data_IF_507727990569
#
_entry.id   IF_507727990569
#
_cell.length_a   1.000
_cell.length_b   1.000
_cell.length_c   1.000
_cell.angle_alpha   90.00
_cell.angle_beta   90.00
_cell.angle_gamma   90.00
#
_symmetry.space_group_name_H-M   'P 1'
#
loop_
_entity.id
_entity.type
_entity.pdbx_description
1 polymer ?
#
# COMPACT_ATOMS: atom_id res chain seq x y z
N UNK A 1 5.36 -12.97 11.21
CA UNK A 1 4.81 -13.26 10.19
C UNK A 1 5.51 -12.88 8.86
N UNK A 2 5.03 -14.05 7.93
CA UNK A 2 5.23 -13.02 6.49
C UNK A 2 3.91 -13.10 6.11
N UNK A 3 3.75 -11.55 5.89
CA UNK A 3 2.69 -10.91 4.63
C UNK A 3 2.94 -10.46 3.68
N UNK A 4 1.64 -10.16 2.89
CA UNK A 4 1.36 -9.61 1.77
C UNK A 4 0.83 -8.01 1.55
N UNK A 5 0.94 -7.20 1.19
CA UNK A 5 0.77 -5.97 0.90
C UNK A 5 -0.37 -5.76 -0.12
N UNK A 6 -1.20 -4.97 -0.11
CA UNK A 6 -1.97 -4.69 -1.06
C UNK A 6 -2.22 -3.51 -1.10
N UNK A 7 -1.85 -2.76 -2.04
CA UNK A 7 -1.57 -0.97 -2.02
C UNK A 7 -3.13 -0.60 -3.24
N UNK A 8 -4.23 -0.19 -2.11
CA UNK A 8 -5.13 -0.12 -3.73
C UNK A 8 -6.04 1.03 -2.88
N UNK A 9 -6.95 1.91 -3.13
CA UNK A 9 -7.85 2.69 -2.60
C UNK A 9 -9.60 2.29 -2.80
N UNK A 10 -9.32 1.91 -3.97
CA UNK A 10 -11.26 1.36 -4.40
C UNK A 10 -11.90 -0.04 -4.10
N UNK A 11 -10.21 -1.40 -4.55
CA UNK A 11 -10.12 -2.42 -4.69
C UNK A 11 -9.70 -3.26 -3.53
N UNK A 12 -10.52 -4.61 -3.37
CA UNK A 12 -9.84 -5.09 -2.11
C UNK A 12 -9.11 -6.09 -2.71
N UNK A 13 -7.92 -6.61 -1.58
CA UNK A 13 -6.91 -7.69 -2.43
C UNK A 13 -7.98 -9.31 -2.91
N UNK A 14 -7.21 -9.97 -3.52
CA UNK A 14 -7.88 -11.42 -3.99
C UNK A 14 -8.14 -11.82 -2.51
N UNK A 15 -9.70 -12.69 -2.71
CA UNK A 15 -9.70 -13.56 -1.73
C UNK A 15 -9.15 -15.17 -1.76
N UNK A 16 -8.41 -15.21 -1.47
CA UNK A 16 -7.14 -16.45 -1.25
C UNK A 16 -6.73 -16.73 0.48
N UNK A 17 -5.52 -17.91 0.44
CA UNK A 17 -5.45 -18.28 1.81
C UNK A 17 -3.96 -17.43 2.07
N UNK A 18 -3.94 -16.15 1.55
CA UNK A 18 -3.03 -15.54 2.10
C UNK A 18 -3.37 -14.70 2.52
N UNK A 19 -2.20 -14.34 3.81
CA UNK A 19 -2.20 -12.86 4.37
C UNK A 19 -2.50 -11.56 3.94
N UNK A 20 -3.40 -10.86 3.82
CA UNK A 20 -3.10 -9.51 3.00
C UNK A 20 -3.09 -8.61 3.56
N UNK A 21 -2.87 -7.38 3.73
CA UNK A 21 -2.55 -6.30 4.64
C UNK A 21 -3.19 -5.07 3.75
N UNK A 22 -4.35 -4.69 3.53
CA UNK A 22 -5.18 -3.82 3.01
C UNK A 22 -4.39 -2.22 2.98
N UNK A 23 -3.62 -1.52 2.29
CA UNK A 23 -3.22 -0.08 2.79
C UNK A 23 -3.85 0.98 1.67
N UNK A 24 -4.51 2.11 1.68
CA UNK A 24 -5.40 2.48 0.98
C UNK A 24 -5.13 3.90 1.05
N UNK A 25 -3.82 4.25 1.81
CA UNK A 25 -2.55 5.38 1.58
C UNK A 25 -1.25 5.27 1.77
N UNK A 26 -0.68 6.32 1.49
CA UNK A 26 1.39 6.37 1.70
C UNK A 26 1.11 6.28 2.57
N UNK A 27 0.36 6.65 4.07
CA UNK A 27 0.33 6.59 5.51
C UNK A 27 0.08 4.88 5.80
N UNK A 28 -1.08 4.59 5.77
CA UNK A 28 -0.67 3.25 6.22
C UNK A 28 0.20 2.05 5.31
N UNK A 29 0.15 2.49 4.08
CA UNK A 29 1.37 1.92 3.45
C UNK A 29 2.94 1.71 4.64
N UNK A 30 3.37 2.97 4.54
CA UNK A 30 4.26 3.01 5.74
C UNK A 30 4.10 2.39 6.86
N UNK A 31 3.08 2.58 7.27
CA UNK A 31 2.57 1.91 8.97
C UNK A 31 2.49 0.64 8.99
N UNK A 32 2.26 0.00 7.79
CA UNK A 32 2.09 -1.74 7.91
C UNK A 32 3.52 -1.96 7.96
N UNK A 33 4.50 -1.27 6.72
CA UNK A 33 5.99 -1.71 6.89
C UNK A 33 6.15 -1.37 8.33
N UNK A 34 6.13 -0.29 9.09
CA UNK A 34 6.54 -0.15 10.10
C UNK A 34 6.79 -0.89 11.30
N UNK A 35 5.04 -1.85 11.57
CA UNK A 35 4.75 -2.28 12.46
C UNK A 35 5.08 -3.94 11.90
N UNK A 36 4.83 -3.82 10.83
CA UNK A 36 4.97 -5.35 10.40
C UNK A 36 6.26 -5.99 10.16
N UNK A 37 6.96 -4.75 9.29
CA UNK A 37 8.43 -5.49 8.60
C UNK A 37 8.37 -5.26 7.34
N UNK A 38 9.05 -5.90 6.77
CA UNK A 38 9.02 -5.39 4.96
C UNK A 38 8.30 -6.97 4.37
N UNK A 39 7.12 -6.41 3.67
CA UNK A 39 5.74 -7.69 3.24
C UNK A 39 7.24 -8.62 2.32
N UNK A 40 6.37 -10.19 2.01
CA UNK A 40 7.24 -10.55 1.04
C UNK A 40 6.91 -10.53 -0.49
N UNK A 41 5.52 -9.80 -0.54
CA UNK A 41 5.02 -9.30 -1.89
C UNK A 41 4.31 -7.62 -1.96
N UNK A 42 4.12 -7.07 -2.85
CA UNK A 42 3.16 -5.84 -2.79
C UNK A 42 2.50 -5.28 -4.12
N UNK A 43 1.22 -5.85 -3.77
CA UNK A 43 0.48 -5.38 -4.89
C UNK A 43 -0.13 -3.76 -4.93
N UNK A 44 0.67 -2.59 -6.21
CA UNK A 44 0.69 -1.92 -6.27
C UNK A 44 -0.60 -1.41 -7.18
N UNK A 45 -1.78 -0.35 -6.99
CA UNK A 45 -2.40 0.58 -7.54
C UNK A 45 -1.21 1.47 -8.11
N UNK A 46 -1.64 2.47 -9.76
CA UNK A 46 -1.19 3.54 -10.07
C UNK A 46 -1.36 4.51 -9.21
N UNK A 47 -2.47 4.92 -8.90
CA UNK A 47 -3.54 6.38 -8.11
C UNK A 47 -3.25 5.78 -6.96
N UNK A 48 -3.69 6.47 -5.91
CA UNK A 48 -4.40 6.47 -4.85
C UNK A 48 -5.73 7.63 -4.73
N UNK A 49 -5.97 7.70 -5.79
CA UNK A 49 -6.83 9.12 -5.91
C UNK A 49 -6.65 10.35 -5.15
N UNK A 50 -7.17 11.46 -5.01
CA UNK A 50 -7.23 12.51 -4.39
C UNK A 50 -7.74 12.75 -2.99
N UNK A 51 -7.59 13.70 -2.09
CA UNK A 51 -8.45 14.10 -0.88
C UNK A 51 -9.91 15.40 -1.48
N UNK A 52 -10.57 15.01 -0.32
CA UNK A 52 -11.80 15.57 -1.09
C UNK A 52 -11.31 17.43 -1.73
N UNK A 53 -10.64 18.10 -0.93
CA UNK A 53 -10.35 19.43 -1.62
C UNK A 53 -9.53 19.14 -3.14
N UNK A 54 -9.32 18.04 -3.55
CA UNK A 54 -8.87 17.74 -4.65
C UNK A 54 -7.24 17.34 -4.53
N UNK A 55 -6.50 17.38 -3.39
CA UNK A 55 -5.26 17.40 -3.36
C UNK A 55 -5.07 16.29 -3.89
N UNK A 56 -3.91 15.47 -5.20
CA UNK A 56 -3.63 14.48 -5.29
C UNK A 56 -2.38 13.81 -4.17
N UNK A 57 -3.22 12.24 -4.00
CA UNK A 57 -2.21 12.09 -3.04
C UNK A 57 -1.11 11.06 -3.65
N UNK A 58 -0.02 10.93 -2.84
CA UNK A 58 1.10 10.16 -3.27
C UNK A 58 0.51 8.75 -4.06
N UNK A 59 1.47 8.68 -4.86
CA UNK A 59 0.94 7.19 -6.00
C UNK A 59 1.68 5.74 -5.56
N UNK A 60 1.09 4.58 -6.12
CA UNK A 60 1.89 3.45 -5.76
C UNK A 60 3.35 3.56 -6.32
N UNK A 61 3.95 4.79 -7.11
CA UNK A 61 5.22 4.72 -7.55
C UNK A 61 5.99 5.52 -6.57
N UNK A 62 5.49 6.52 -5.80
CA UNK A 62 5.47 7.02 -4.75
C UNK A 62 5.87 6.25 -3.54
N UNK A 63 4.98 5.30 -3.59
CA UNK A 63 5.25 4.47 -2.50
C UNK A 63 6.73 3.04 -2.65
N UNK A 64 6.73 2.97 -4.16
CA UNK A 64 7.54 1.82 -4.49
C UNK A 64 8.97 2.69 -4.85
N UNK A 65 9.26 4.22 -4.66
CA UNK A 65 10.22 4.91 -4.41
C UNK A 65 10.61 4.84 -2.81
N UNK A 66 9.65 5.34 -2.19
CA UNK A 66 9.79 5.46 -0.88
C UNK A 66 11.10 3.71 -0.24
N UNK A 67 10.31 2.84 -0.50
CA UNK A 67 10.71 1.64 0.01
C UNK A 67 12.34 1.25 -0.54
N UNK A 68 12.38 1.82 -2.14
CA UNK A 68 14.19 1.72 -2.29
C UNK A 68 14.76 2.31 -1.27
N UNK A 69 14.43 3.65 -1.10
CA UNK A 69 14.70 4.51 -0.07
C UNK A 69 14.87 4.24 1.13
N UNK A 70 14.11 3.29 2.04
CA UNK A 70 13.55 2.68 3.26
C UNK A 70 15.27 2.58 3.83
#
# INVERSE_FOLDING_TARGET
>A
MSYYLFLDDERAPPRDDRFWVNAQSFDQFQHAIYNAGLPMFVSFDHDLGAEPDGTVKPSGMDCARWLCEY
#
